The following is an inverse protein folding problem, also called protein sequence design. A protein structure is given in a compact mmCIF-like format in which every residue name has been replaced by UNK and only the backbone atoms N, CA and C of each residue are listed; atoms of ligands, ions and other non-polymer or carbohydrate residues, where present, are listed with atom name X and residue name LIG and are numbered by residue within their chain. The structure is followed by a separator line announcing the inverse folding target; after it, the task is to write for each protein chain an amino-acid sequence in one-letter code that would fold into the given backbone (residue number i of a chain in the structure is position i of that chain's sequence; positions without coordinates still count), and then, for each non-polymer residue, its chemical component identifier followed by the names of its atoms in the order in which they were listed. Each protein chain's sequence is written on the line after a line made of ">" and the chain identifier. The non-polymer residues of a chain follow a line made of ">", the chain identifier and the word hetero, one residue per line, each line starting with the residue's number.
data_IF_052020099031
#
_entry.id   IF_052020099031
#
_cell.length_a   1.000
_cell.length_b   1.000
_cell.length_c   1.000
_cell.angle_alpha   90.00
_cell.angle_beta   90.00
_cell.angle_gamma   90.00
#
_symmetry.space_group_name_H-M   'P 1'
#
loop_
_entity.id
_entity.type
_entity.pdbx_description
1 polymer ?
#
# COMPACT_ATOMS: atom_id res chain seq x y z
N UNK A 1 -7.33 5.73 8.30
CA UNK A 1 -6.92 7.14 7.63
C UNK A 1 -8.41 7.94 7.95
N UNK A 2 -7.26 9.32 7.85
CA UNK A 2 -8.07 10.67 7.39
C UNK A 2 -8.52 11.25 6.31
N UNK A 3 -9.50 11.41 6.13
CA UNK A 3 -9.74 12.15 4.42
C UNK A 3 -9.22 13.66 4.54
N UNK A 4 -8.40 13.94 3.34
CA UNK A 4 -8.05 15.01 2.91
C UNK A 4 -8.72 16.07 2.24
N UNK A 5 -10.01 16.25 2.49
CA UNK A 5 -10.68 16.81 2.29
C UNK A 5 -11.38 17.88 2.76
N UNK A 6 -12.15 18.95 2.34
CA UNK A 6 -12.57 20.34 2.58
C UNK A 6 -13.49 20.11 3.78
N UNK A 7 -14.61 18.90 3.97
CA UNK A 7 -15.35 18.60 5.31
C UNK A 7 -15.04 17.97 5.76
N UNK A 8 -13.23 17.08 5.88
CA UNK A 8 -12.92 16.67 7.25
C UNK A 8 -12.30 17.81 7.76
N UNK A 9 -11.78 18.70 6.90
CA UNK A 9 -11.00 19.94 7.82
C UNK A 9 -11.95 20.26 8.74
N UNK A 10 -12.88 21.05 8.04
CA UNK A 10 -14.18 21.93 8.92
C UNK A 10 -14.76 20.99 10.42
N UNK A 11 -14.57 19.47 9.99
CA UNK A 11 -15.45 18.78 11.12
C UNK A 11 -14.05 18.86 12.22
N UNK A 12 -12.95 18.76 11.71
CA UNK A 12 -11.43 18.85 12.71
C UNK A 12 -11.48 20.47 13.18
N UNK A 13 -11.95 21.33 12.75
CA UNK A 13 -12.21 22.61 13.18
C UNK A 13 -13.34 22.80 14.62
N UNK A 14 -13.79 21.69 14.24
CA UNK A 14 -15.60 21.67 15.04
C UNK A 14 -16.35 22.82 14.32
N UNK A 15 -16.80 22.96 12.74
CA UNK A 15 -17.77 23.63 12.25
C UNK A 15 -18.54 22.61 11.70
N UNK A 16 -18.39 21.73 11.70
CA UNK A 16 -19.33 20.67 10.99
C UNK A 16 -19.11 19.36 12.03
N UNK A 17 -20.63 18.84 11.69
CA UNK A 17 -20.42 17.29 12.48
C UNK A 17 -20.22 16.27 11.52
N UNK A 18 -19.86 15.42 11.92
CA UNK A 18 -19.82 13.93 10.84
C UNK A 18 -20.92 13.48 10.09
N UNK A 19 -21.79 13.82 10.49
CA UNK A 19 -23.37 13.79 9.92
C UNK A 19 -23.51 14.74 8.74
N UNK A 20 -23.43 15.83 8.81
CA UNK A 20 -23.51 16.97 8.30
C UNK A 20 -22.33 17.31 7.13
N UNK A 21 -21.12 16.80 7.42
CA UNK A 21 -19.98 16.66 6.69
C UNK A 21 -20.21 15.56 5.56
N UNK A 22 -21.35 14.52 5.54
CA UNK A 22 -21.58 13.03 4.70
C UNK A 22 -21.89 13.92 3.68
N UNK A 23 -23.51 15.01 3.85
CA UNK A 23 -24.49 15.20 2.80
C UNK A 23 -23.82 16.38 2.01
N UNK A 24 -22.87 17.31 2.62
CA UNK A 24 -22.13 18.91 2.59
C UNK A 24 -21.74 18.54 1.07
N UNK A 25 -22.04 19.81 0.05
CA UNK A 25 -21.95 19.90 -1.28
C UNK A 25 -20.60 20.01 -1.80
N UNK A 26 -19.91 20.28 -0.50
CA UNK A 26 -18.27 19.98 -0.98
C UNK A 26 -17.60 18.99 -0.38
N UNK A 27 -18.66 17.89 -0.08
CA UNK A 27 -17.39 16.38 0.37
C UNK A 27 -16.55 16.00 -0.55
N UNK A 28 -16.53 15.89 -1.92
CA UNK A 28 -15.91 15.14 -3.01
C UNK A 28 -14.84 16.31 -2.78
N UNK A 29 -14.31 17.83 -2.06
CA UNK A 29 -13.17 18.13 -2.78
C UNK A 29 -11.90 18.51 -1.72
N UNK A 30 -11.20 17.59 -2.70
CA UNK A 30 -9.83 17.49 -2.07
C UNK A 30 -9.12 18.29 -1.66
N UNK A 31 -8.36 18.66 -0.68
CA UNK A 31 -7.24 19.33 0.19
C UNK A 31 -5.63 18.99 -0.64
N UNK A 32 -5.38 17.77 -0.80
CA UNK A 32 -4.15 17.52 -0.63
C UNK A 32 -4.36 16.07 -1.70
N UNK A 33 -3.72 16.20 -3.25
CA UNK A 33 -3.99 15.31 -4.26
C UNK A 33 -1.96 15.62 -4.89
N UNK A 34 -1.37 14.20 -5.41
CA UNK A 34 -0.17 14.36 -5.84
C UNK A 34 -0.42 15.11 -7.63
N UNK A 35 0.43 15.79 -8.29
CA UNK A 35 1.36 16.50 -9.13
C UNK A 35 -0.48 17.97 -9.46
N UNK A 36 -1.16 18.00 -8.62
CA UNK A 36 -2.24 19.48 -8.41
C UNK A 36 -1.42 20.44 -7.70
N UNK A 37 -0.39 20.15 -7.16
CA UNK A 37 0.93 20.99 -6.00
C UNK A 37 2.01 20.83 -6.38
N UNK A 38 2.92 21.72 -6.35
CA UNK A 38 4.51 21.06 -5.70
C UNK A 38 5.17 20.74 -5.44
N UNK A 39 4.39 20.49 -4.25
CA UNK A 39 4.58 19.87 -2.82
C UNK A 39 3.30 19.12 -2.38
N UNK A 40 3.29 17.63 -2.61
CA UNK A 40 2.67 16.34 -1.48
C UNK A 40 2.82 16.38 -0.13
N UNK A 41 1.62 16.41 0.42
CA UNK A 41 1.89 16.14 1.97
C UNK A 41 1.70 14.20 2.02
N UNK A 42 2.38 13.15 2.76
CA UNK A 42 1.87 12.56 2.86
C UNK A 42 1.52 11.89 4.28
N UNK A 43 0.54 11.35 4.74
CA UNK A 43 0.57 10.66 6.18
C UNK A 43 1.42 9.59 6.26
N UNK A 44 1.99 9.02 7.48
CA UNK A 44 2.41 7.80 7.39
C UNK A 44 1.85 7.66 8.55
N UNK A 45 1.39 6.18 8.70
CA UNK A 45 0.57 5.44 9.60
C UNK A 45 1.56 4.48 10.49
N UNK A 46 1.59 4.52 11.71
CA UNK A 46 1.81 3.23 12.65
C UNK A 46 1.26 2.02 13.26
N UNK A 47 0.75 1.20 12.94
CA UNK A 47 -0.22 0.01 13.19
C UNK A 47 0.40 -1.11 14.11
N UNK A 48 0.62 -1.33 15.60
CA UNK A 48 0.65 -2.60 15.76
C UNK A 48 -0.04 -3.83 15.60
N UNK A 49 0.52 -4.67 14.48
CA UNK A 49 -0.43 -5.73 14.19
C UNK A 49 -0.13 -6.73 15.15
N UNK A 50 -1.82 -7.84 15.05
CA UNK A 50 -2.13 -8.75 15.15
C UNK A 50 -2.21 -9.39 14.12
N UNK A 51 -2.21 -11.39 14.34
CA UNK A 51 -2.28 -11.96 13.71
C UNK A 51 -3.81 -12.07 13.30
N UNK A 52 -4.00 -12.44 12.18
CA UNK A 52 -5.64 -12.49 11.46
C UNK A 52 -6.41 -11.22 11.40
N UNK A 53 -5.44 -9.96 11.88
CA UNK A 53 -5.71 -8.46 11.25
C UNK A 53 -6.03 -8.53 10.26
N UNK A 54 -7.45 -7.26 9.79
CA UNK A 54 -7.98 -7.89 8.47
C UNK A 54 -7.83 -6.05 8.17
N UNK A 55 -7.10 -5.62 6.96
CA UNK A 55 -6.82 -4.53 6.63
C UNK A 55 -7.63 -4.09 5.02
N UNK A 56 -8.67 -2.89 5.16
CA UNK A 56 -9.05 -3.02 3.59
C UNK A 56 -8.65 -1.81 3.41
N UNK A 57 -8.08 -1.19 2.15
CA UNK A 57 -7.70 -0.13 1.59
C UNK A 57 -9.22 -0.25 0.41
N UNK A 58 -9.62 1.10 0.41
CA UNK A 58 -10.21 1.08 -0.62
C UNK A 58 -10.64 3.04 -1.24
N UNK A 59 -10.92 3.10 -2.63
CA UNK A 59 -11.91 4.25 -3.17
C UNK A 59 -12.80 4.73 -2.22
N UNK A 60 -12.95 6.20 -2.04
CA UNK A 60 -14.55 6.91 -1.37
C UNK A 60 -15.79 6.38 -1.98
N UNK A 61 -15.86 5.97 -3.99
CA UNK A 61 -16.68 4.70 -4.68
C UNK A 61 -17.29 3.81 -3.81
N UNK A 62 -16.61 3.40 -2.61
CA UNK A 62 -16.95 2.36 -1.71
C UNK A 62 -17.45 2.89 -0.41
N UNK A 63 -16.29 3.57 0.57
CA UNK A 63 -16.89 4.31 1.97
C UNK A 63 -18.15 5.03 1.69
N UNK A 64 -17.92 6.04 0.57
CA UNK A 64 -19.04 6.81 0.44
C UNK A 64 -20.22 6.20 0.45
N UNK A 65 -20.70 4.80 -0.36
CA UNK A 65 -21.71 3.97 -0.20
C UNK A 65 -22.10 2.94 1.13
N UNK A 66 -20.90 2.50 1.43
CA UNK A 66 -21.08 1.26 2.27
C UNK A 66 -20.84 1.64 3.35
N UNK A 67 -21.78 1.51 4.35
CA UNK A 67 -21.69 1.68 6.19
C UNK A 67 -20.67 0.92 6.75
N UNK A 68 -19.72 1.22 7.36
CA UNK A 68 -18.43 0.57 8.20
C UNK A 68 -19.41 -0.49 9.04
N UNK A 69 -20.50 -0.58 9.52
CA UNK A 69 -20.80 -1.72 9.79
C UNK A 69 -21.05 -2.61 9.00
N UNK A 70 -21.73 -3.07 7.45
CA UNK A 70 -21.84 -3.38 6.77
C UNK A 70 -20.39 -3.82 6.01
N UNK A 71 -19.48 -3.09 6.37
CA UNK A 71 -18.14 -3.46 6.01
C UNK A 71 -17.35 -4.46 6.47
N UNK A 72 -17.19 -4.09 8.08
CA UNK A 72 -17.31 -4.87 8.92
C UNK A 72 -17.84 -6.10 9.45
N UNK A 73 -18.85 -6.61 8.59
CA UNK A 73 -20.29 -7.95 8.62
C UNK A 73 -19.29 -8.79 7.58
N UNK A 74 -18.91 -7.90 6.24
CA UNK A 74 -18.34 -8.54 4.97
C UNK A 74 -16.77 -9.04 5.44
N UNK A 75 -15.73 -8.15 6.04
CA UNK A 75 -14.46 -8.11 6.56
C UNK A 75 -14.53 -9.64 6.98
N UNK A 76 -15.43 -10.21 8.13
CA UNK A 76 -15.11 -10.94 9.38
C UNK A 76 -15.48 -12.47 8.81
N UNK A 77 -16.92 -12.33 7.76
CA UNK A 77 -17.43 -13.53 7.45
C UNK A 77 -16.94 -14.05 6.03
N UNK A 78 -16.25 -13.36 5.57
CA UNK A 78 -15.66 -13.87 4.35
C UNK A 78 -14.25 -14.02 4.27
N UNK A 79 -13.67 -14.87 3.13
CA UNK A 79 -11.97 -15.20 2.68
C UNK A 79 -11.93 -13.41 2.30
N UNK A 80 -10.53 -13.03 2.12
CA UNK A 80 -10.59 -11.81 1.20
C UNK A 80 -11.01 -11.42 0.09
N UNK A 81 -10.67 -12.63 -1.04
CA UNK A 81 -10.77 -12.47 -2.58
C UNK A 81 -12.71 -12.52 -2.35
N UNK A 82 -13.52 -13.10 -1.61
CA UNK A 82 -14.46 -13.09 -1.87
C UNK A 82 -15.43 -12.07 -1.11
N UNK A 83 -14.63 -11.63 0.17
CA UNK A 83 -14.91 -10.38 0.58
C UNK A 83 -14.81 -9.29 -0.44
N UNK A 84 -14.34 -9.12 -0.89
CA UNK A 84 -13.31 -8.31 -2.11
C UNK A 84 -14.41 -8.67 -3.39
N UNK A 85 -14.83 -9.33 -3.85
CA UNK A 85 -15.76 -9.39 -4.88
C UNK A 85 -17.31 -8.97 -4.41
N UNK A 86 -17.60 -9.37 -3.10
CA UNK A 86 -19.31 -9.06 -2.61
C UNK A 86 -19.19 -7.78 -2.08
N UNK A 87 -18.40 -6.64 -1.61
CA UNK A 87 -18.46 -5.73 -1.18
C UNK A 87 -18.28 -4.98 -2.38
N UNK A 88 -17.33 -5.17 -4.00
CA UNK A 88 -17.90 -4.23 -5.24
C UNK A 88 -19.77 -4.23 -5.67
N UNK A 89 -19.77 -5.67 -5.45
CA UNK A 89 -21.56 -6.04 -5.78
C UNK A 89 -22.08 -5.27 -4.75
N UNK A 90 -22.06 -5.15 -3.51
CA UNK A 90 -23.10 -4.40 -3.04
C UNK A 90 -23.11 -3.01 -3.44
N UNK A 91 -21.72 -2.35 -3.47
CA UNK A 91 -21.55 -0.98 -3.62
C UNK A 91 -22.19 -0.82 -4.81
N UNK A 92 -22.16 -1.82 -5.67
CA UNK A 92 -23.01 -1.16 -7.40
C UNK A 92 -24.55 -1.44 -6.89
N UNK A 93 -24.89 -2.35 -6.16
CA UNK A 93 -26.29 -2.85 -6.09
C UNK A 93 -26.94 -1.56 -5.52
N UNK A 94 -25.74 -0.80 -4.52
CA UNK A 94 -26.52 0.66 -4.10
C UNK A 94 -26.22 1.72 -5.03
N UNK A 95 -26.29 1.15 -6.17
CA UNK A 95 -26.21 2.81 -7.28
C UNK A 95 -25.48 2.73 -7.27
N UNK A 96 -24.03 2.45 -7.17
CA UNK A 96 -22.59 2.76 -7.83
C UNK A 96 -22.38 4.41 -8.68
N UNK A 97 -22.30 5.30 -7.52
CA UNK A 97 -21.73 6.59 -8.66
C UNK A 97 -20.81 6.82 -8.49
N UNK A 98 -19.66 5.92 -8.14
CA UNK A 98 -18.49 6.15 -8.45
C UNK A 98 -17.38 4.81 -9.12
N UNK A 99 -16.44 5.10 -9.63
CA UNK A 99 -15.54 3.76 -9.69
C UNK A 99 -15.06 3.50 -8.38
N UNK A 100 -15.30 2.12 -7.74
CA UNK A 100 -14.93 1.35 -6.92
C UNK A 100 -13.72 0.61 -6.73
N UNK A 101 -12.79 0.61 -6.48
CA UNK A 101 -11.60 0.29 -6.12
C UNK A 101 -11.06 -0.55 -4.81
N UNK A 102 -10.98 -1.51 -4.18
CA UNK A 102 -10.34 -1.84 -3.01
C UNK A 102 -9.16 -3.12 -3.31
N UNK A 103 -8.73 -2.93 -1.25
CA UNK A 103 -8.07 -4.16 -1.40
C UNK A 103 -8.43 -4.77 -0.31
N UNK A 104 -8.16 -5.74 -0.15
CA UNK A 104 -8.46 -6.67 1.14
C UNK A 104 -7.28 -7.65 1.61
N UNK A 105 -6.82 -7.36 2.59
CA UNK A 105 -5.40 -8.12 3.33
C UNK A 105 -5.54 -8.90 4.35
N UNK A 106 -5.72 -10.00 4.53
CA UNK A 106 -5.91 -10.56 6.07
C UNK A 106 -4.08 -11.08 5.94
N UNK A 107 -3.64 -10.88 7.39
CA UNK A 107 -2.42 -11.11 8.32
C UNK A 107 -2.45 -12.52 8.66
N UNK A 108 -1.54 -13.52 8.43
CA UNK A 108 -1.85 -14.91 8.74
C UNK A 108 -1.35 -14.88 9.97
N UNK A 109 -1.86 -16.37 10.81
CA UNK A 109 -1.84 -16.75 12.11
C UNK A 109 -0.32 -16.47 12.51
N UNK A 110 0.60 -16.71 11.44
CA UNK A 110 1.79 -17.38 11.70
C UNK A 110 2.25 -15.88 11.40
N UNK A 111 2.77 -14.83 11.51
CA UNK A 111 3.56 -13.73 11.32
C UNK A 111 4.77 -14.25 11.33
N UNK A 112 5.46 -13.86 9.91
CA UNK A 112 6.69 -13.67 9.58
C UNK A 112 7.77 -13.18 10.74
N UNK A 113 8.89 -13.74 11.72
CA UNK A 113 9.50 -13.20 12.31
C UNK A 113 11.15 -12.89 11.84
N UNK A 114 10.76 -11.87 10.60
CA UNK A 114 12.51 -11.48 10.19
C UNK A 114 12.60 -9.96 10.54
N UNK A 115 13.49 -9.59 9.99
CA UNK A 115 14.53 -8.25 10.06
C UNK A 115 13.84 -7.48 8.72
N UNK A 116 13.23 -6.31 9.23
CA UNK A 116 12.72 -5.51 8.00
C UNK A 116 13.64 -5.05 7.09
N UNK A 117 13.74 -4.94 5.92
CA UNK A 117 14.71 -4.39 4.67
C UNK A 117 14.87 -2.91 4.91
N UNK A 118 13.84 -2.60 5.66
CA UNK A 118 14.18 -0.97 5.73
C UNK A 118 13.44 -0.73 6.95
N UNK A 119 14.26 0.63 7.80
CA UNK A 119 13.76 1.25 8.92
C UNK A 119 12.57 2.42 8.22
N UNK A 120 11.19 2.09 8.58
CA UNK A 120 10.08 3.23 8.12
C UNK A 120 10.37 4.30 8.87
N UNK A 121 10.15 5.63 8.34
CA UNK A 121 10.24 6.91 9.35
C UNK A 121 9.52 6.71 10.79
N UNK A 122 8.93 5.98 10.77
CA UNK A 122 7.87 5.72 11.86
C UNK A 122 8.43 4.78 13.01
N UNK A 123 9.61 4.24 12.86
CA UNK A 123 9.93 3.70 14.14
C UNK A 123 11.04 5.01 14.91
N UNK A 124 11.13 6.12 13.93
CA UNK A 124 12.08 6.99 14.29
C UNK A 124 11.07 8.61 15.58
N UNK A 125 9.71 7.81 15.03
CA UNK A 125 8.31 8.33 15.83
C UNK A 125 7.54 7.65 16.49
N UNK A 126 8.32 6.54 16.94
CA UNK A 126 8.01 6.07 17.83
C UNK A 126 6.42 5.38 17.95
N UNK A 127 5.78 5.36 16.57
CA UNK A 127 4.60 5.01 15.74
C UNK A 127 3.56 6.29 15.90
N UNK A 128 3.89 7.38 16.41
CA UNK A 128 2.58 8.28 15.98
C UNK A 128 2.88 8.99 14.65
N UNK A 129 1.35 9.22 14.04
CA UNK A 129 1.62 9.53 12.28
C UNK A 129 3.14 10.49 12.13
N UNK A 130 3.67 10.29 10.89
CA UNK A 130 4.80 10.84 10.53
C UNK A 130 4.33 11.65 9.20
N UNK A 131 4.27 13.09 9.18
CA UNK A 131 3.44 13.90 8.20
C UNK A 131 5.07 14.32 7.60
N UNK A 132 5.12 13.44 5.81
CA UNK A 132 6.64 13.42 4.99
C UNK A 132 6.16 14.55 4.45
N UNK A 133 6.57 16.25 4.08
CA UNK A 133 6.48 17.05 2.66
C UNK A 133 7.25 16.19 2.00
N UNK A 134 6.72 15.55 0.77
CA UNK A 134 7.55 15.55 -0.28
C UNK A 134 7.96 16.68 -0.89
N UNK A 135 9.83 16.36 -1.37
CA UNK A 135 10.41 17.17 -1.73
C UNK A 135 11.47 17.81 -0.59
N UNK A 136 11.20 17.90 0.39
CA UNK A 136 12.26 18.63 1.64
C UNK A 136 12.79 17.17 2.41
N UNK A 137 14.15 17.61 2.42
CA UNK A 137 15.00 16.25 2.72
C UNK A 137 14.57 16.74 4.48
N UNK A 138 14.27 15.38 5.22
CA UNK A 138 13.62 15.56 6.07
C UNK A 138 14.69 15.65 7.26
N UNK A 139 14.56 16.77 7.91
CA UNK A 139 16.12 16.88 8.90
C UNK A 139 16.39 15.96 9.98
N UNK A 140 15.13 14.79 10.01
CA UNK A 140 15.93 13.91 10.88
C UNK A 140 15.33 12.66 10.74
N UNK A 141 14.88 12.15 9.37
CA UNK A 141 14.73 10.68 8.94
C UNK A 141 16.15 10.14 8.35
N UNK A 142 17.22 9.42 8.43
CA UNK A 142 17.80 9.03 8.00
C UNK A 142 17.27 7.66 7.47
N UNK A 143 16.34 8.34 6.06
CA UNK A 143 16.10 7.31 5.08
C UNK A 143 17.33 6.55 4.38
N UNK A 144 18.01 6.04 5.00
CA UNK A 144 19.27 5.10 4.67
C UNK A 144 18.19 3.88 4.17
N UNK A 145 18.33 4.22 2.25
CA UNK A 145 17.95 3.01 1.99
C UNK A 145 19.29 2.11 1.77
N UNK A 146 18.92 0.88 2.93
CA UNK A 146 19.55 -0.21 2.77
C UNK A 146 19.57 -0.91 1.39
N UNK A 147 20.73 -0.72 0.49
CA UNK A 147 20.22 -0.99 -0.86
C UNK A 147 20.17 -2.57 -0.93
N UNK A 148 19.34 -3.54 -0.89
CA UNK A 148 18.91 -4.42 -0.85
C UNK A 148 20.47 -5.70 -0.88
N UNK A 149 21.01 -5.97 -0.24
CA UNK A 149 22.13 -6.78 -0.55
C UNK A 149 22.16 -8.17 -1.01
N UNK A 150 22.82 -7.51 -2.56
CA UNK A 150 22.89 -8.61 -3.82
C UNK A 150 22.61 -9.89 -3.49
N UNK A 151 21.72 -11.03 -3.69
CA UNK A 151 22.20 -11.95 -3.36
C UNK A 151 23.47 -12.54 -3.81
N UNK A 152 24.63 -12.97 -2.95
CA UNK A 152 26.05 -13.27 -3.46
C UNK A 152 26.35 -14.42 -4.38
N UNK A 153 26.88 -14.52 -5.17
CA UNK A 153 26.76 -15.01 -6.34
C UNK A 153 27.88 -16.59 -5.60
N UNK A 154 26.37 -17.42 -5.56
CA UNK A 154 27.24 -18.78 -4.86
C UNK A 154 27.69 -19.21 -5.57
N UNK A 155 28.41 -20.64 -5.10
CA UNK A 155 29.57 -21.71 -5.72
C UNK A 155 28.97 -22.29 -6.78
N UNK A 156 27.36 -22.67 -6.44
CA UNK A 156 26.23 -23.59 -7.56
C UNK A 156 26.15 -22.38 -8.72
N UNK A 157 26.26 -21.17 -8.68
CA UNK A 157 25.71 -19.62 -10.06
C UNK A 157 27.56 -19.83 -10.55
N UNK A 158 28.49 -19.27 -9.81
CA UNK A 158 30.03 -20.10 -10.64
C UNK A 158 30.43 -21.19 -11.48
N UNK A 159 29.62 -22.26 -10.62
CA UNK A 159 29.80 -23.95 -11.83
C UNK A 159 28.60 -23.51 -12.97
N UNK A 160 27.42 -22.52 -12.96
CA UNK A 160 26.61 -23.10 -14.15
C UNK A 160 27.14 -21.98 -15.02
N UNK A 161 27.81 -20.87 -14.63
CA UNK A 161 28.44 -19.96 -15.11
C UNK A 161 29.83 -20.38 -16.16
N UNK A 162 30.79 -21.21 -15.82
CA UNK A 162 31.80 -22.01 -15.97
C UNK A 162 31.04 -23.18 -17.28
N UNK A 163 29.94 -23.92 -16.83
CA UNK A 163 29.20 -24.94 -17.61
C UNK A 163 28.88 -24.21 -18.60
N UNK A 164 28.40 -22.59 -19.00
CA UNK A 164 28.11 -22.50 -20.05
C UNK A 164 28.94 -21.94 -20.70
N UNK A 165 30.24 -21.38 -20.12
CA UNK A 165 30.99 -20.89 -21.07
C UNK A 165 31.66 -22.31 -21.97
N UNK A 166 31.77 -23.29 -21.17
CA UNK A 166 32.20 -24.81 -21.70
C UNK A 166 31.17 -24.92 -22.73
N UNK A 167 30.10 -24.91 -23.15
CA UNK A 167 29.14 -24.96 -23.94
C UNK A 167 29.20 -24.60 -24.79
N UNK A 168 29.05 -22.71 -24.66
CA UNK A 168 29.29 -21.74 -25.85
C UNK A 168 30.58 -22.14 -26.69
N UNK A 169 31.84 -22.06 -25.61
CA UNK A 169 32.96 -22.86 -26.63
C UNK A 169 33.07 -23.92 -27.09
N UNK A 170 32.27 -25.20 -26.76
CA UNK A 170 31.97 -26.21 -27.78
C UNK A 170 30.99 -26.07 -28.75
N UNK A 171 29.86 -25.20 -29.07
CA UNK A 171 29.33 -24.94 -29.73
C UNK A 171 29.79 -23.88 -30.92
N UNK A 172 30.61 -22.88 -30.38
CA UNK A 172 31.46 -22.33 -31.54
C UNK A 172 32.66 -22.69 -32.31
N UNK A 173 33.16 -23.84 -31.04
CA UNK A 173 34.52 -24.37 -31.97
C UNK A 173 33.90 -25.38 -32.89
N UNK A 174 32.63 -26.27 -32.67
CA UNK A 174 32.11 -27.27 -33.37
C UNK A 174 31.09 -26.21 -34.55
N UNK A 175 30.92 -24.71 -34.48
CA UNK A 175 30.61 -24.23 -36.09
C UNK A 175 31.94 -24.08 -36.89
N UNK A 176 32.50 -23.66 -36.02
CA UNK A 176 34.03 -22.95 -36.98
C UNK A 176 34.79 -24.35 -37.87
N UNK A 177 34.55 -25.62 -37.03
CA UNK A 177 35.03 -26.49 -37.90
C UNK A 177 33.86 -27.30 -39.05
N UNK A 178 33.17 -26.77 -39.36
CA UNK A 178 32.44 -27.46 -40.72
C UNK A 178 32.89 -26.72 -42.27
N UNK A 179 33.90 -27.33 -42.92
CA UNK A 179 34.12 -26.68 -44.17
C UNK A 179 33.05 -26.72 -45.00
#
# INVERSE_FOLDING_TARGET
>A
TEDHSWVAERVRQGLLTHEEARTHRWRNVITNALGSFPQARVDLLGLKLAPEDTFLLCTDGLSGVLEDRTLREVLRNFPPEEAARRLVELANEWGGPDNVSLAVVRLPRDLPKGTRPYALPLEAAGGAPVRLKLGEEPEALPTQVLEARRPGVGWRDVLLILLWIVVVGYILMGYFKRP
#
